data_IF_507467098831
#
_entry.id   IF_507467098831
#
_cell.length_a   1.000
_cell.length_b   1.000
_cell.length_c   1.000
_cell.angle_alpha   90.00
_cell.angle_beta   90.00
_cell.angle_gamma   90.00
#
_symmetry.space_group_name_H-M   'P 1'
#
loop_
_entity.id
_entity.type
_entity.pdbx_description
1 polymer ?
#
# COMPACT_ATOMS: atom_id res chain seq x y z
N UNK A 1 11.58 8.08 14.36
CA UNK A 1 10.90 7.64 14.32
C UNK A 1 10.49 8.91 13.08
N UNK A 2 11.05 8.46 11.75
CA UNK A 2 10.62 9.35 10.24
C UNK A 2 9.18 9.37 9.69
N UNK A 3 8.40 10.42 9.45
CA UNK A 3 8.07 10.52 8.64
C UNK A 3 7.90 10.24 7.50
N UNK A 4 7.34 9.52 6.22
CA UNK A 4 7.20 9.93 4.99
C UNK A 4 6.13 11.30 4.22
N UNK A 5 7.26 11.98 4.73
CA UNK A 5 6.41 13.77 4.31
C UNK A 5 6.89 13.24 2.68
N UNK A 6 5.27 14.01 1.68
CA UNK A 6 5.15 13.48 0.36
C UNK A 6 5.66 12.24 -0.60
N UNK A 7 6.26 11.17 0.33
CA UNK A 7 6.22 9.95 0.20
C UNK A 7 5.30 8.95 0.36
N UNK A 8 4.76 8.73 -1.31
CA UNK A 8 3.33 7.84 -1.33
C UNK A 8 3.55 6.80 -1.72
N UNK A 9 4.87 6.24 -2.21
CA UNK A 9 5.41 5.13 -2.57
C UNK A 9 5.60 3.84 -1.63
N UNK A 10 4.84 2.94 -1.37
CA UNK A 10 4.87 1.69 -0.30
C UNK A 10 6.63 0.80 0.04
N UNK A 11 7.11 0.81 -1.43
CA UNK A 11 8.11 0.20 -1.42
C UNK A 11 9.57 1.15 -0.89
N UNK A 12 9.51 2.61 -1.23
CA UNK A 12 10.38 3.60 -0.54
C UNK A 12 10.22 3.73 1.01
N UNK A 13 9.15 3.13 1.44
CA UNK A 13 8.85 3.63 2.71
C UNK A 13 9.02 2.73 3.51
N UNK A 14 8.21 1.12 2.77
CA UNK A 14 9.25 0.19 3.70
C UNK A 14 11.10 -0.08 3.49
N UNK A 15 11.71 0.26 2.46
CA UNK A 15 13.09 0.37 2.21
C UNK A 15 14.13 1.18 3.39
N UNK A 16 12.88 2.39 2.95
CA UNK A 16 14.13 3.89 3.73
C UNK A 16 13.55 3.11 5.38
N UNK A 17 12.84 2.33 5.73
CA UNK A 17 12.18 2.60 7.31
C UNK A 17 12.25 3.60 7.87
N UNK A 18 10.90 4.02 7.25
CA UNK A 18 9.94 5.48 7.33
C UNK A 18 8.58 4.49 8.19
N UNK A 19 7.68 5.82 8.85
CA UNK A 19 6.55 5.32 9.47
C UNK A 19 5.88 5.01 8.52
N UNK A 20 4.99 3.82 8.66
CA UNK A 20 3.91 3.42 7.91
C UNK A 20 3.24 2.63 9.20
N UNK A 21 1.92 3.01 8.59
CA UNK A 21 0.83 2.21 9.38
C UNK A 21 0.39 0.89 8.79
N UNK A 22 0.30 0.03 9.46
CA UNK A 22 -0.33 -1.17 8.36
C UNK A 22 -1.48 -0.96 8.37
N UNK A 23 -1.94 -1.56 6.49
CA UNK A 23 -3.18 -1.15 6.56
C UNK A 23 -3.39 -2.83 5.68
N UNK A 24 -2.79 -3.58 5.92
CA UNK A 24 -2.88 -4.65 4.72
C UNK A 24 -3.83 -5.93 5.13
N UNK A 25 -4.65 -5.52 6.20
CA UNK A 25 -6.27 -6.05 6.53
C UNK A 25 -7.09 -5.59 5.80
N UNK A 26 -7.01 -4.32 5.42
CA UNK A 26 -8.02 -3.55 4.53
C UNK A 26 -8.00 -4.52 3.33
N UNK A 27 -7.22 -5.61 2.64
CA UNK A 27 -6.92 -6.00 1.69
C UNK A 27 -7.76 -7.15 1.36
N UNK A 28 -8.39 -7.78 2.52
CA UNK A 28 -9.28 -8.74 2.16
C UNK A 28 -10.98 -8.28 2.23
N UNK A 29 -11.03 -6.91 3.01
CA UNK A 29 -12.23 -6.10 2.67
C UNK A 29 -12.56 -5.49 0.96
N UNK A 30 -11.27 -5.07 0.59
CA UNK A 30 -10.98 -4.92 -0.76
C UNK A 30 -11.47 -6.23 -1.98
N UNK A 31 -10.80 -7.25 -1.71
CA UNK A 31 -11.42 -8.51 -2.43
C UNK A 31 -13.05 -9.14 -2.59
N UNK A 32 -13.00 -8.37 -1.02
CA UNK A 32 -14.72 -8.85 -0.34
C UNK A 32 -15.55 -8.16 -1.60
N UNK A 33 -14.77 -7.19 -1.28
CA UNK A 33 -16.37 -6.10 -1.78
C UNK A 33 -16.32 -5.56 -3.27
N UNK A 34 -15.97 -6.94 -3.67
CA UNK A 34 -16.25 -6.86 -5.62
C UNK A 34 -15.68 -6.22 -6.70
N UNK A 35 -15.68 -6.59 -7.76
CA UNK A 35 -14.90 -6.28 -9.37
C UNK A 35 -14.50 -4.72 -9.49
N UNK A 36 -15.54 -4.40 -8.61
CA UNK A 36 -15.17 -2.78 -9.14
C UNK A 36 -15.50 -1.56 -8.00
N UNK A 37 -14.12 -1.30 -7.69
CA UNK A 37 -13.87 -0.51 -6.35
C UNK A 37 -14.14 0.66 -6.85
N UNK A 38 -14.60 1.71 -6.43
CA UNK A 38 -14.64 2.83 -6.56
C UNK A 38 -14.32 3.62 -5.22
N UNK A 39 -13.05 4.05 -5.26
CA UNK A 39 -12.57 5.18 -4.05
C UNK A 39 -13.20 6.38 -4.52
N UNK A 40 -14.18 6.71 -3.26
CA UNK A 40 -15.05 7.84 -3.54
C UNK A 40 -13.70 9.32 -3.09
N UNK A 41 -14.24 10.60 -3.43
CA UNK A 41 -13.13 12.00 -3.78
C UNK A 41 -12.75 12.40 -2.13
N UNK A 42 -12.64 12.03 -0.65
CA UNK A 42 -11.84 12.68 0.13
C UNK A 42 -10.95 12.73 -0.15
N UNK A 43 -10.47 13.97 0.26
CA UNK A 43 -8.74 14.38 -0.30
C UNK A 43 -7.47 14.29 0.96
N UNK A 44 -6.56 13.98 0.54
CA UNK A 44 -5.29 13.55 1.49
C UNK A 44 -6.08 11.74 2.19
N UNK A 45 -6.88 11.28 1.57
CA UNK A 45 -7.10 9.81 2.38
C UNK A 45 -6.08 8.94 2.43
N UNK A 46 -5.04 9.02 1.14
CA UNK A 46 -3.71 7.85 1.20
C UNK A 46 -3.98 6.93 0.65
N UNK A 47 -5.35 7.07 -0.81
CA UNK A 47 -5.59 6.45 -1.89
C UNK A 47 -4.25 5.79 -2.58
N UNK A 48 -3.24 6.92 -3.46
CA UNK A 48 -2.30 6.40 -3.88
C UNK A 48 -1.21 5.82 -3.20
N UNK A 49 -1.27 5.97 -2.05
CA UNK A 49 0.02 5.10 -0.88
C UNK A 49 -0.37 3.66 -1.28
N UNK A 50 -2.19 3.38 -1.18
CA UNK A 50 -2.91 2.04 -0.82
C UNK A 50 -2.88 1.23 -2.06
N UNK A 51 -2.71 1.93 -3.42
CA UNK A 51 -2.89 1.98 -4.48
C UNK A 51 -1.48 0.90 -4.63
N UNK A 52 -0.08 1.52 -4.40
CA UNK A 52 0.99 1.66 -4.31
C UNK A 52 1.47 0.12 -3.83
N UNK A 53 0.60 -0.10 -2.36
CA UNK A 53 0.44 -1.48 -1.41
C UNK A 53 0.17 -2.38 -2.58
N UNK A 54 -1.38 -2.00 -2.55
CA UNK A 54 -1.70 -3.27 -3.68
C UNK A 54 -0.79 -3.55 -4.65
N UNK A 55 -0.07 -2.69 -5.33
CA UNK A 55 0.66 -2.99 -6.33
C UNK A 55 1.95 -3.78 -5.91
N UNK A 56 2.45 -3.62 -5.07
CA UNK A 56 3.41 -4.44 -4.37
C UNK A 56 3.15 -5.81 -4.13
N UNK A 57 1.89 -6.22 -3.53
CA UNK A 57 1.40 -7.00 -2.77
C UNK A 57 0.72 -8.12 -4.36
N UNK A 58 0.51 -7.63 -4.75
CA UNK A 58 -0.10 -8.66 -6.21
C UNK A 58 0.68 -8.44 -7.18
N UNK A 59 1.51 -8.01 -7.65
CA UNK A 59 2.52 -8.07 -8.34
C UNK A 59 3.60 -9.41 -8.22
N UNK A 60 3.53 -10.98 -8.92
CA UNK A 60 4.19 -11.62 -9.04
C UNK A 60 5.48 -11.47 -9.13
N UNK A 61 6.02 -10.64 -9.64
CA UNK A 61 7.14 -9.85 -9.72
C UNK A 61 8.35 -10.05 -8.86
N UNK A 62 7.46 -9.43 -7.60
CA UNK A 62 7.81 -8.82 -6.72
C UNK A 62 7.71 -10.07 -5.32
N UNK A 63 7.33 -11.67 -5.71
CA UNK A 63 7.15 -12.15 -4.92
C UNK A 63 8.39 -12.36 -4.03
N UNK A 64 9.67 -12.63 -4.70
CA UNK A 64 10.80 -13.25 -4.21
C UNK A 64 10.87 -12.27 -3.02
N UNK A 65 11.23 -10.99 -3.18
CA UNK A 65 11.08 -10.20 -2.22
C UNK A 65 10.46 -9.96 -0.65
N UNK A 66 9.52 -10.97 -1.13
CA UNK A 66 8.67 -11.02 0.29
C UNK A 66 9.20 -11.39 1.60
N UNK A 67 9.63 -12.51 1.27
CA UNK A 67 10.56 -13.40 1.98
C UNK A 67 11.77 -12.80 2.07
N UNK A 68 12.55 -11.41 1.80
CA UNK A 68 13.63 -11.06 1.36
C UNK A 68 13.73 -9.96 2.87
N UNK A 69 12.46 -9.47 3.20
CA UNK A 69 13.02 -8.10 4.35
C UNK A 69 12.87 -8.51 6.17
#
# INVERSE_FOLDING_TARGET
>A
MKFPYGVYDFQTIIEQRLFYVDRTAAIRDIEEAGYQLLFLRPRRFGKSLLLSMLENYYDLAKAERFDAL
#
